data_IF_996151236271
#
_entry.id   IF_996151236271
#
_cell.length_a   1.000
_cell.length_b   1.000
_cell.length_c   1.000
_cell.angle_alpha   90.00
_cell.angle_beta   90.00
_cell.angle_gamma   90.00
#
_symmetry.space_group_name_H-M   'P 1'
#
loop_
_entity.id
_entity.type
_entity.pdbx_description
1 polymer ?
#
# COMPACT_ATOMS: atom_id res chain seq x y z
N UNK A 1 -12.08 -15.91 9.70
CA UNK A 1 -10.88 -16.07 8.75
C UNK A 1 -11.08 -15.25 8.03
N UNK A 2 -9.38 -14.48 7.79
CA UNK A 2 -9.34 -13.87 6.32
C UNK A 2 -9.48 -14.03 5.38
N UNK A 3 -10.80 -13.51 4.37
CA UNK A 3 -10.55 -13.82 2.98
C UNK A 3 -10.10 -12.90 2.11
N UNK A 4 -9.12 -13.26 1.01
CA UNK A 4 -8.84 -12.45 0.45
C UNK A 4 -9.95 -11.63 -0.81
N UNK A 5 -9.72 -10.78 -1.24
CA UNK A 5 -10.99 -10.00 -2.72
C UNK A 5 -10.62 -11.37 -3.21
N UNK A 6 -12.05 -11.78 -4.49
CA UNK A 6 -11.69 -12.59 -5.16
C UNK A 6 -12.90 -12.41 -6.31
N UNK A 7 -13.15 -12.48 -7.09
CA UNK A 7 -13.65 -12.23 -8.47
C UNK A 7 -13.28 -11.40 -9.65
N UNK A 8 -14.01 -10.89 -10.21
CA UNK A 8 -13.30 -9.66 -11.50
C UNK A 8 -12.59 -8.74 -10.50
N UNK A 9 -11.30 -8.34 -11.27
CA UNK A 9 -10.80 -6.77 -10.65
C UNK A 9 -10.30 -6.07 -11.37
N UNK A 10 -10.75 -4.82 -11.27
CA UNK A 10 -9.74 -3.86 -12.22
C UNK A 10 -8.38 -3.94 -12.45
N UNK A 11 -8.03 -4.42 -13.72
CA UNK A 11 -6.74 -4.25 -13.73
C UNK A 11 -5.68 -3.37 -13.80
N UNK A 12 -6.24 -2.23 -13.17
CA UNK A 12 -5.53 -1.19 -12.93
C UNK A 12 -4.75 -1.38 -11.08
N UNK A 13 -6.24 -0.80 -10.66
CA UNK A 13 -6.14 -0.56 -9.12
C UNK A 13 -6.73 -1.73 -8.22
N UNK A 14 -6.76 -2.84 -8.77
CA UNK A 14 -7.36 -4.26 -7.90
C UNK A 14 -8.57 -4.26 -7.63
N UNK A 15 -9.54 -3.05 -7.84
CA UNK A 15 -10.96 -2.86 -7.11
C UNK A 15 -12.00 -3.76 -7.70
N UNK A 16 -12.37 -4.18 -6.29
CA UNK A 16 -13.51 -5.85 -7.34
C UNK A 16 -14.33 -4.88 -8.25
N UNK A 17 -14.58 -5.72 -9.63
CA UNK A 17 -15.97 -5.04 -10.35
C UNK A 17 -16.71 -6.61 -9.97
N UNK A 18 -18.32 -5.21 -10.77
CA UNK A 18 -19.46 -6.16 -10.16
C UNK A 18 -19.79 -7.10 -11.65
N UNK A 19 -18.98 -6.58 -12.90
CA UNK A 19 -19.39 -6.73 -14.10
C UNK A 19 -17.96 -8.15 -14.98
N UNK A 20 -18.20 -9.05 -15.28
CA UNK A 20 -16.89 -10.09 -15.87
C UNK A 20 -16.46 -9.21 -16.61
N UNK A 21 -17.11 -8.66 -17.35
CA UNK A 21 -16.67 -7.50 -19.00
C UNK A 21 -16.06 -6.85 -18.67
N UNK A 22 -16.22 -6.02 -17.26
CA UNK A 22 -15.26 -4.95 -17.55
C UNK A 22 -13.99 -5.03 -17.12
N UNK A 23 -12.91 -4.12 -17.61
CA UNK A 23 -11.03 -4.71 -17.24
C UNK A 23 -11.31 -3.04 -16.27
N UNK A 24 -11.62 -1.94 -16.09
CA UNK A 24 -11.52 -1.14 -15.25
C UNK A 24 -12.46 -0.23 -14.86
N UNK A 25 -12.15 -0.21 -13.39
CA UNK A 25 -13.52 0.45 -12.38
C UNK A 25 -13.44 1.68 -13.10
N UNK A 26 -14.62 2.69 -12.68
CA UNK A 26 -14.94 3.65 -13.13
C UNK A 26 -13.85 5.06 -12.99
N UNK A 27 -13.35 4.89 -12.00
CA UNK A 27 -12.43 5.76 -11.66
C UNK A 27 -10.81 5.68 -12.63
N UNK A 28 -10.16 4.08 -12.87
CA UNK A 28 -9.77 4.16 -13.69
C UNK A 28 -9.23 4.24 -15.19
N UNK A 29 -11.14 4.04 -15.54
CA UNK A 29 -11.45 4.12 -16.84
C UNK A 29 -11.00 5.99 -17.58
N UNK A 30 -11.54 6.83 -16.56
CA UNK A 30 -11.52 8.71 -16.72
C UNK A 30 -10.54 8.90 -16.11
N UNK A 31 -9.49 8.81 -15.23
CA UNK A 31 -8.24 9.07 -14.77
C UNK A 31 -7.02 8.59 -15.39
N UNK A 32 -5.97 9.21 -15.49
CA UNK A 32 -5.39 8.90 -15.88
C UNK A 32 -4.12 8.71 -14.57
N UNK A 33 -3.01 7.84 -14.12
CA UNK A 33 -2.59 6.99 -12.91
C UNK A 33 -0.76 7.24 -13.60
N UNK A 34 -0.28 7.67 -12.73
CA UNK A 34 1.16 7.27 -12.65
C UNK A 34 1.78 5.84 -12.64
N UNK A 35 0.89 5.24 -11.57
CA UNK A 35 1.61 3.53 -11.22
C UNK A 35 0.94 2.89 -12.25
N UNK A 36 1.39 1.86 -12.77
CA UNK A 36 0.85 1.16 -14.10
C UNK A 36 -0.21 0.12 -13.80
N UNK A 37 0.30 -0.59 -12.57
CA UNK A 37 -0.99 -1.69 -11.97
C UNK A 37 -0.58 -1.12 -10.22
N UNK A 38 -1.92 -2.17 -9.84
CA UNK A 38 -1.69 -2.37 -8.13
C UNK A 38 -2.77 -3.40 -7.67
N UNK A 39 -2.04 -4.45 -6.52
CA UNK A 39 -2.39 -5.34 -6.59
C UNK A 39 -2.94 -5.01 -4.66
N UNK A 40 -4.45 -5.16 -4.46
CA UNK A 40 -5.35 -5.12 -2.89
C UNK A 40 -5.80 -6.51 -2.96
N UNK A 41 -5.18 -6.69 -1.73
CA UNK A 41 -4.67 -8.30 -0.89
C UNK A 41 -6.49 -8.35 -0.47
N UNK A 42 -6.71 -7.77 0.28
CA UNK A 42 -7.91 -7.91 1.30
C UNK A 42 -8.95 -6.50 1.40
N UNK A 43 -9.99 -6.78 1.44
CA UNK A 43 -11.08 -5.79 1.19
C UNK A 43 -11.19 -5.13 2.98
N UNK A 44 -11.15 -3.87 2.90
CA UNK A 44 -11.41 -3.24 4.88
C UNK A 44 -12.68 -3.45 5.23
N UNK A 45 -13.29 -5.04 5.49
CA UNK A 45 -14.11 -4.93 6.54
C UNK A 45 -13.69 -5.67 8.00
N UNK A 46 -14.63 -6.00 8.70
CA UNK A 46 -13.83 -6.73 10.07
C UNK A 46 -13.77 -8.55 9.13
N UNK A 47 -12.59 -9.11 9.17
CA UNK A 47 -12.15 -8.48 10.61
C UNK A 47 -10.55 -8.02 10.12
N UNK A 48 -10.52 -7.86 8.90
CA UNK A 48 -8.97 -7.59 8.67
C UNK A 48 -9.37 -5.52 8.92
N UNK A 49 -10.37 -5.00 9.11
CA UNK A 49 -10.74 -3.48 9.91
C UNK A 49 -9.85 -3.86 11.36
N UNK A 50 -10.76 -4.56 12.28
CA UNK A 50 -9.85 -4.69 13.49
C UNK A 50 -8.65 -4.84 13.75
N UNK A 51 -7.97 -6.29 12.70
CA UNK A 51 -6.64 -6.07 13.13
C UNK A 51 -5.40 -4.83 12.31
N UNK A 52 -6.24 -4.46 11.67
CA UNK A 52 -5.60 -3.28 11.27
C UNK A 52 -5.62 -1.90 12.10
N UNK A 53 -6.71 -2.26 12.64
CA UNK A 53 -6.57 -0.89 13.98
C UNK A 53 -5.41 -1.33 15.27
N UNK A 54 -5.55 -2.40 15.51
CA UNK A 54 -4.62 -3.49 16.68
C UNK A 54 -2.82 -3.07 15.80
N UNK A 55 -2.78 -3.02 15.15
CA UNK A 55 -1.78 -2.70 14.35
C UNK A 55 -1.38 -1.52 13.96
N UNK A 56 -2.17 -0.50 14.20
CA UNK A 56 -1.86 1.16 14.04
C UNK A 56 -2.14 1.54 15.58
N UNK A 57 -2.45 1.20 16.47
CA UNK A 57 -2.70 2.01 17.66
C UNK A 57 -2.39 0.93 18.85
N UNK A 58 -2.25 -0.55 18.59
CA UNK A 58 -2.17 -1.36 20.09
C UNK A 58 -0.62 -2.02 19.67
N UNK A 59 0.44 -1.49 19.03
CA UNK A 59 1.70 -1.82 19.01
C UNK A 59 1.61 -3.72 18.42
N UNK A 60 0.42 -3.94 17.90
CA UNK A 60 0.48 -5.66 17.45
C UNK A 60 0.86 -5.72 16.04
N UNK A 61 1.90 -5.93 16.47
CA UNK A 61 3.03 -5.88 14.85
C UNK A 61 2.90 -7.04 14.05
N UNK A 62 2.87 -7.99 14.79
CA UNK A 62 2.35 -9.61 14.45
C UNK A 62 1.19 -9.68 13.14
N UNK A 63 0.08 -8.72 13.23
CA UNK A 63 -0.70 -8.69 12.24
C UNK A 63 0.24 -8.00 11.08
N UNK A 64 1.03 -6.96 11.25
CA UNK A 64 1.69 -6.47 9.71
C UNK A 64 2.78 -7.80 9.52
N UNK A 65 3.27 -8.34 10.23
CA UNK A 65 4.27 -9.69 9.75
C UNK A 65 3.20 -10.59 8.80
N UNK A 66 2.45 -11.08 9.73
CA UNK A 66 1.35 -11.91 8.90
C UNK A 66 0.75 -11.50 7.59
N UNK A 67 0.35 -10.05 7.32
CA UNK A 67 0.03 -9.76 6.24
C UNK A 67 1.01 -9.39 5.21
N UNK A 68 2.48 -9.34 5.21
CA UNK A 68 3.09 -9.63 4.97
C UNK A 68 3.70 -10.68 4.00
N UNK A 69 3.36 -11.76 4.91
CA UNK A 69 3.81 -12.93 4.20
C UNK A 69 2.61 -13.44 3.69
N UNK A 70 1.47 -13.41 4.23
CA UNK A 70 0.20 -13.26 3.05
C UNK A 70 0.16 -12.62 1.87
N UNK A 71 0.62 -11.44 1.66
CA UNK A 71 0.46 -10.80 0.75
C UNK A 71 1.51 -10.91 -0.58
N UNK A 72 2.87 -11.49 0.29
CA UNK A 72 3.91 -12.37 -0.57
C UNK A 72 3.79 -13.39 -1.23
N UNK A 73 2.94 -14.60 -0.40
CA UNK A 73 2.36 -15.73 -1.20
C UNK A 73 1.17 -15.28 -2.30
N UNK A 74 0.44 -14.33 -1.48
CA UNK A 74 -1.04 -13.94 -3.04
C UNK A 74 -0.15 -13.59 -4.18
N UNK A 75 0.64 -12.44 -4.13
CA UNK A 75 0.58 -11.68 -5.07
C UNK A 75 2.70 -12.09 -5.84
N UNK A 76 2.80 -13.22 -5.47
CA UNK A 76 4.00 -13.88 -5.88
C UNK A 76 4.12 -13.89 -7.51
N UNK A 77 3.50 -14.72 -8.15
CA UNK A 77 3.44 -14.39 -9.36
C UNK A 77 3.33 -13.12 -10.60
N UNK A 78 2.47 -12.30 -9.55
CA UNK A 78 2.15 -10.90 -10.47
C UNK A 78 3.59 -10.34 -9.91
N UNK A 79 4.53 -10.07 -8.82
CA UNK A 79 5.32 -9.50 -8.41
C UNK A 79 6.67 -10.15 -9.39
N UNK A 80 6.66 -11.23 -9.93
CA UNK A 80 7.63 -11.97 -10.59
C UNK A 80 7.36 -11.50 -11.96
N UNK A 81 6.04 -11.38 -12.62
CA UNK A 81 5.67 -10.85 -14.05
C UNK A 81 6.19 -9.22 -13.59
N UNK A 82 5.81 -8.65 -13.13
CA UNK A 82 6.07 -7.10 -12.87
C UNK A 82 7.87 -7.23 -12.86
N UNK A 83 8.51 -7.93 -12.59
CA UNK A 83 9.83 -7.86 -12.35
C UNK A 83 10.45 -7.01 -11.38
N UNK A 84 9.99 -6.78 -9.99
CA UNK A 84 10.13 -6.25 -9.03
C UNK A 84 11.32 -6.30 -8.71
N UNK A 85 11.99 -5.10 -8.33
CA UNK A 85 13.08 -5.10 -7.94
C UNK A 85 13.53 -4.84 -6.41
N UNK A 86 12.58 -3.73 -5.76
CA UNK A 86 13.15 -3.08 -4.40
C UNK A 86 11.03 -2.91 -3.84
N UNK A 87 10.87 -2.95 -2.77
CA UNK A 87 9.75 -2.99 -2.19
C UNK A 87 9.91 -1.45 -1.54
N UNK A 88 9.11 -0.99 -1.56
CA UNK A 88 9.64 0.50 -1.00
C UNK A 88 7.82 0.96 -0.11
N UNK A 89 8.28 0.74 1.30
CA UNK A 89 6.96 1.40 2.34
C UNK A 89 6.86 2.84 2.47
N UNK A 90 5.29 2.96 2.20
CA UNK A 90 4.86 4.74 2.19
C UNK A 90 5.49 5.12 4.08
N UNK A 91 6.17 5.94 3.66
CA UNK A 91 6.54 6.67 5.16
C UNK A 91 5.46 7.18 5.35
N UNK A 92 5.71 7.15 7.46
CA UNK A 92 5.12 8.09 8.13
C UNK A 92 5.73 9.13 8.10
N UNK A 93 5.19 10.57 8.72
CA UNK A 93 5.31 11.82 9.00
C UNK A 93 6.42 11.65 10.46
N UNK A 94 7.73 11.85 10.62
CA UNK A 94 8.59 11.49 11.95
C UNK A 94 7.52 12.09 13.15
N UNK A 95 6.42 12.82 13.40
CA UNK A 95 6.00 13.04 14.48
C UNK A 95 4.62 11.58 14.52
N UNK A 96 3.93 11.59 13.58
CA UNK A 96 3.34 10.44 13.56
C UNK A 96 4.53 8.74 14.07
N UNK A 97 5.41 8.82 13.61
CA UNK A 97 6.40 8.12 13.61
C UNK A 97 6.81 7.57 15.31
N UNK A 98 7.02 8.63 15.65
CA UNK A 98 7.45 8.95 17.19
C UNK A 98 6.45 8.34 18.74
N UNK A 99 5.12 8.87 18.20
CA UNK A 99 3.82 8.34 18.60
C UNK A 99 3.70 6.86 18.83
N UNK A 100 3.71 6.24 17.51
CA UNK A 100 3.37 4.84 17.48
C UNK A 100 4.62 3.75 17.49
N UNK A 101 6.11 4.22 17.51
CA UNK A 101 6.87 3.68 17.51
C UNK A 101 7.38 2.93 16.14
N UNK A 102 6.70 2.56 15.54
CA UNK A 102 7.19 2.28 14.30
C UNK A 102 6.41 2.63 12.65
N UNK A 103 6.69 2.13 11.48
CA UNK A 103 5.62 2.22 10.61
C UNK A 103 5.11 1.04 9.88
N UNK A 104 3.85 0.96 9.70
CA UNK A 104 2.77 -0.31 9.73
C UNK A 104 3.10 -0.61 8.11
N UNK A 105 3.57 0.00 7.35
CA UNK A 105 3.48 -0.25 5.92
C UNK A 105 5.40 -0.84 5.62
N UNK A 106 6.14 -0.44 6.58
CA UNK A 106 7.61 -1.25 6.57
C UNK A 106 7.67 -2.69 7.14
N UNK A 107 6.74 -2.70 8.34
CA UNK A 107 6.59 -4.36 9.05
C UNK A 107 5.93 -5.14 7.73
N UNK A 108 5.32 -4.51 6.89
CA UNK A 108 4.89 -5.25 6.12
C UNK A 108 5.86 -5.53 4.93
N UNK A 109 6.33 -4.80 4.57
CA UNK A 109 7.45 -4.61 3.14
C UNK A 109 8.39 -5.55 3.92
N UNK A 110 8.86 -5.71 5.21
CA UNK A 110 9.85 -6.28 5.60
C UNK A 110 9.62 -7.99 5.71
N UNK A 111 8.92 -7.91 6.23
CA UNK A 111 7.96 -9.83 6.82
C UNK A 111 7.49 -9.90 4.94
N UNK A 112 7.03 -9.11 3.76
CA UNK A 112 7.11 -9.37 2.43
C UNK A 112 8.53 -9.84 1.85
N UNK A 113 9.28 -9.15 1.80
CA UNK A 113 10.63 -8.98 1.37
C UNK A 113 11.50 -10.15 1.70
N UNK A 114 11.49 -10.76 2.91
CA UNK A 114 12.09 -11.78 3.60
C UNK A 114 11.54 -13.35 2.99
N UNK A 115 10.41 -13.24 2.75
CA UNK A 115 9.17 -14.27 1.96
C UNK A 115 9.58 -14.00 0.19
N UNK A 116 9.86 -13.17 -0.32
CA UNK A 116 10.25 -12.79 -1.71
C UNK A 116 11.90 -12.62 -2.22
N UNK A 117 12.21 -12.98 -1.49
CA UNK A 117 13.64 -12.22 -1.15
C UNK A 117 13.93 -10.75 -2.25
N UNK A 118 13.04 -9.61 -1.74
CA UNK A 118 13.26 -8.82 -2.12
C UNK A 118 14.09 -8.07 -1.03
N UNK A 119 14.77 -7.02 -2.09
CA UNK A 119 15.27 -6.06 -0.73
C UNK A 119 14.18 -4.65 -0.57
N UNK A 120 14.02 -4.53 0.83
CA UNK A 120 13.19 -3.41 1.53
C UNK A 120 14.10 -1.95 1.88
N UNK A 121 13.58 -0.57 1.19
CA UNK A 121 14.17 0.54 0.71
C UNK A 121 13.00 1.32 1.94
N UNK A 122 13.57 1.49 2.56
CA UNK A 122 12.54 2.94 3.87
C UNK A 122 12.74 4.12 3.77
N UNK A 123 14.16 4.68 3.14
CA UNK A 123 14.09 5.99 2.99
C UNK A 123 13.94 6.52 1.62
N UNK A 124 14.06 5.88 0.46
CA UNK A 124 14.12 6.13 -0.81
C UNK A 124 12.72 7.30 -0.97
N UNK A 125 12.17 7.20 -0.16
CA UNK A 125 11.11 8.56 -0.04
C UNK A 125 10.72 9.00 1.35
N UNK A 126 10.24 10.51 1.48
CA UNK A 126 10.06 10.77 2.58
C UNK A 126 9.21 11.68 3.04
N UNK A 127 8.66 11.41 4.15
CA UNK A 127 7.05 12.41 4.12
C UNK A 127 7.34 13.88 5.09
N UNK A 128 7.31 14.77 4.60
CA UNK A 128 7.90 16.11 4.73
C UNK A 128 6.67 16.92 5.47
N UNK A 129 5.16 16.31 5.36
CA UNK A 129 4.16 17.49 5.77
C UNK A 129 3.34 16.85 6.95
N UNK A 130 2.91 17.31 7.69
CA UNK A 130 2.32 16.49 8.51
C UNK A 130 0.78 16.78 7.85
N UNK A 131 0.38 15.91 6.93
CA UNK A 131 -1.29 15.69 6.64
C UNK A 131 -2.28 15.71 7.78
N UNK A 132 -4.16 16.22 7.50
CA UNK A 132 -4.91 15.73 8.50
C UNK A 132 -5.07 14.50 7.90
N UNK A 133 -5.70 13.93 8.73
CA UNK A 133 -6.23 12.46 8.35
C UNK A 133 -6.92 12.42 6.98
N UNK A 134 -6.44 11.72 6.09
CA UNK A 134 -6.96 12.00 4.63
C UNK A 134 -8.54 11.48 4.84
N UNK A 135 -9.08 10.85 5.45
CA UNK A 135 -11.14 10.44 5.83
C UNK A 135 -11.69 11.28 6.08
N UNK A 136 -10.88 12.97 6.42
CA UNK A 136 -11.53 13.94 6.76
C UNK A 136 -11.42 14.95 5.65
N UNK A 137 -11.08 14.44 4.58
CA UNK A 137 -10.61 15.33 3.70
C UNK A 137 -11.67 15.15 1.88
N UNK A 138 -11.78 15.92 1.51
CA UNK A 138 -12.67 15.60 0.14
C UNK A 138 -11.63 15.31 -0.70
N UNK A 139 -11.76 14.79 -2.12
CA UNK A 139 -10.99 14.12 -3.19
C UNK A 139 -9.93 15.41 -3.53
N UNK A 140 -10.25 16.46 -3.53
CA UNK A 140 -9.68 17.01 -4.15
C UNK A 140 -8.67 17.62 -2.82
N UNK A 141 -9.16 17.48 -1.68
CA UNK A 141 -8.58 18.36 -1.04
C UNK A 141 -7.21 16.85 -0.27
N UNK A 142 -7.59 15.85 -0.34
CA UNK A 142 -6.77 14.70 -0.33
C UNK A 142 -5.48 14.56 -1.43
N UNK A 143 -5.66 15.12 -2.52
CA UNK A 143 -5.24 15.47 -3.71
C UNK A 143 -3.78 16.56 -3.21
N UNK A 144 -4.54 17.28 -3.30
CA UNK A 144 -3.44 18.82 -2.83
C UNK A 144 -2.46 18.48 -1.75
N UNK A 145 -3.05 17.83 -0.59
CA UNK A 145 -2.43 17.52 0.69
C UNK A 145 -1.46 16.34 0.47
N UNK A 146 -1.50 14.94 -0.44
CA UNK A 146 -0.43 14.69 -0.71
C UNK A 146 0.45 14.88 -1.69
N UNK A 147 0.23 16.03 -2.59
CA UNK A 147 1.31 16.07 -3.44
C UNK A 147 2.44 17.12 -3.06
N UNK A 148 2.07 17.62 -1.29
CA UNK A 148 3.75 18.46 -1.11
C UNK A 148 3.99 17.08 0.15
N UNK A 149 2.82 16.20 0.13
CA UNK A 149 3.64 15.91 1.71
C UNK A 149 4.79 14.57 1.53
N UNK A 150 5.03 14.59 0.31
CA UNK A 150 6.32 13.65 -0.30
C UNK A 150 7.28 13.92 -0.80
N UNK A 151 8.44 13.62 -0.81
CA UNK A 151 9.95 14.29 -1.32
C UNK A 151 10.18 12.53 -1.57
N UNK A 152 11.03 12.85 -3.13
CA UNK A 152 12.34 11.50 -3.12
C UNK A 152 13.30 12.00 -2.10
N UNK A 153 14.09 10.66 -1.72
CA UNK A 153 15.75 10.83 -1.39
C UNK A 153 16.74 11.46 -2.68
N UNK A 154 17.34 12.21 -2.13
CA UNK A 154 18.53 12.69 -2.81
C UNK A 154 19.62 11.55 -4.35
N UNK A 155 19.65 10.99 -2.94
CA UNK A 155 20.45 10.27 -3.46
C UNK A 155 19.58 8.23 -4.25
N UNK A 156 19.20 8.14 -5.07
CA UNK A 156 18.13 7.10 -5.54
C UNK A 156 19.36 6.02 -6.18
N UNK A 157 19.10 4.98 -6.16
CA UNK A 157 19.49 3.53 -7.08
C UNK A 157 18.73 3.77 -7.84
N UNK A 158 18.87 3.16 -9.67
CA UNK A 158 17.90 3.61 -10.77
C UNK A 158 17.25 1.95 -10.65
N UNK A 159 16.30 1.68 -9.80
CA UNK A 159 15.45 0.75 -10.18
C UNK A 159 14.17 1.10 -11.56
N UNK A 160 14.17 0.06 -12.11
CA UNK A 160 13.10 0.27 -12.95
C UNK A 160 11.61 0.06 -12.44
N UNK A 161 11.55 -1.09 -11.91
CA UNK A 161 10.56 -1.54 -11.12
C UNK A 161 10.39 -1.69 -10.06
N UNK A 162 9.21 -0.93 -8.95
CA UNK A 162 9.53 -0.52 -8.23
C UNK A 162 7.58 -1.11 -6.64
N UNK A 163 7.89 -1.49 -6.20
CA UNK A 163 6.50 -2.06 -5.63
C UNK A 163 6.40 -0.75 -4.10
N UNK A 164 5.43 0.17 -4.02
CA UNK A 164 4.95 0.84 -3.24
C UNK A 164 4.39 -0.11 -2.25
N UNK A 165 4.74 -0.30 -1.12
CA UNK A 165 3.78 -0.19 -0.24
C UNK A 165 2.79 0.38 0.59
N UNK A 166 1.81 0.05 0.52
CA UNK A 166 0.77 1.25 1.79
C UNK A 166 -0.68 0.27 2.08
N UNK A 167 -1.40 0.67 3.28
CA UNK A 167 -2.26 0.14 3.82
C UNK A 167 -3.42 1.53 4.08
N UNK A 168 -3.55 1.82 2.41
CA UNK A 168 -4.53 2.44 2.27
C UNK A 168 -6.07 2.10 2.26
N UNK A 169 -6.93 2.41 2.76
CA UNK A 169 -8.28 2.08 2.03
C UNK A 169 -8.76 2.23 0.54
N UNK A 170 -8.30 1.28 0.26
CA UNK A 170 -9.29 1.63 -1.72
C UNK A 170 -10.78 1.22 -1.00
N UNK A 171 -11.37 1.92 -0.51
CA UNK A 171 -12.92 2.11 -0.09
C UNK A 171 -13.09 3.73 0.12
N UNK A 172 -13.43 4.37 -1.06
CA UNK A 172 -14.08 5.54 -1.09
C UNK A 172 -13.78 6.36 -2.13
#
# INVERSE_FOLDING_TARGET
MLKPIKGVRCYRCSRPLLEERQEFCYDCSRKKHVYQQGIAVFGYQSPVAQSLYQLKYHARKEYGIFYGHYAAVYAKKQIQAWKIEVLIPVPLHPSRLAKRGYNQAEVIARAMGEKLNLPVVTDAVKRVEKTKPLKELNPQERRKSLQRAFMPAKNQAHWKNVLILSLIHISE
#
